data_IF_902691810240
#
_entry.id   IF_902691810240
#
_cell.length_a   1.000
_cell.length_b   1.000
_cell.length_c   1.000
_cell.angle_alpha   90.00
_cell.angle_beta   90.00
_cell.angle_gamma   90.00
#
_symmetry.space_group_name_H-M   'P 1'
#
loop_
_entity.id
_entity.type
_entity.pdbx_description
1 polymer ?
#
# COMPACT_ATOMS: atom_id res chain seq x y z
N UNK A 1 2.79 -6.26 6.76
CA UNK A 1 3.83 -6.59 6.66
C UNK A 1 3.71 -5.95 4.66
N UNK A 2 5.13 -5.34 4.66
CA UNK A 2 5.36 -4.41 3.11
C UNK A 2 4.97 -5.26 2.28
N UNK A 3 4.32 -6.26 1.99
CA UNK A 3 3.68 -7.06 0.83
C UNK A 3 2.34 -7.40 0.78
N UNK A 4 1.29 -6.69 1.78
CA UNK A 4 0.05 -6.03 1.32
C UNK A 4 -0.06 -5.02 0.66
N UNK A 5 0.92 -3.61 0.64
CA UNK A 5 0.70 -2.64 -0.23
C UNK A 5 0.58 -3.25 -1.42
N UNK A 6 1.82 -3.80 -2.08
CA UNK A 6 1.99 -4.12 -2.93
C UNK A 6 1.01 -5.20 -3.73
N UNK A 7 0.46 -6.12 -2.89
CA UNK A 7 -0.84 -6.85 -3.25
C UNK A 7 -2.27 -5.79 -3.46
N UNK A 8 -2.14 -4.75 -3.00
CA UNK A 8 -3.22 -3.39 -3.09
C UNK A 8 -2.96 -3.32 -4.12
N UNK A 9 -1.75 -2.86 -4.76
CA UNK A 9 -1.67 -1.89 -5.78
C UNK A 9 -1.99 -2.85 -7.03
N UNK A 10 -1.36 -4.25 -7.11
CA UNK A 10 -1.27 -5.07 -8.18
C UNK A 10 -3.15 -5.26 -8.54
N UNK A 11 -3.96 -5.53 -7.25
CA UNK A 11 -5.49 -5.38 -7.64
C UNK A 11 -6.01 -4.22 -8.45
N UNK A 12 -5.26 -2.96 -7.63
CA UNK A 12 -5.66 -1.53 -8.10
C UNK A 12 -4.98 -1.77 -9.73
N UNK A 13 -4.16 -2.39 -10.66
CA UNK A 13 -3.72 -2.45 -11.56
C UNK A 13 -4.64 -3.01 -12.34
N UNK A 14 -5.13 -4.37 -12.13
CA UNK A 14 -6.04 -5.40 -12.78
C UNK A 14 -7.31 -4.78 -12.60
N UNK A 15 -7.71 -3.90 -11.87
CA UNK A 15 -9.50 -3.41 -11.80
C UNK A 15 -8.83 -2.10 -13.04
N UNK A 16 -8.08 -1.48 -13.27
CA UNK A 16 -7.65 -0.26 -13.97
C UNK A 16 -7.39 -1.32 -15.87
N UNK A 17 -6.64 -2.34 -15.79
CA UNK A 17 -7.02 -3.29 -17.05
C UNK A 17 -8.14 -3.64 -16.97
N UNK A 18 -9.30 -4.12 -16.13
CA UNK A 18 -10.71 -4.61 -16.89
C UNK A 18 -11.19 -3.40 -16.95
N UNK A 19 -10.87 -2.10 -17.13
CA UNK A 19 -11.83 -1.12 -17.55
C UNK A 19 -12.58 -0.32 -16.04
N UNK A 20 -12.10 -1.02 -14.78
CA UNK A 20 -13.34 -0.36 -14.00
C UNK A 20 -12.35 0.76 -13.57
N UNK A 21 -11.96 1.76 -13.93
CA UNK A 21 -11.16 3.38 -13.80
C UNK A 21 -11.50 3.71 -12.18
N UNK A 22 -12.52 4.04 -12.18
CA UNK A 22 -13.11 3.96 -10.75
C UNK A 22 -12.60 3.83 -9.34
N UNK A 23 -12.82 2.21 -9.18
CA UNK A 23 -12.35 1.49 -8.50
C UNK A 23 -10.88 1.42 -8.38
N UNK A 24 -10.58 1.47 -9.48
CA UNK A 24 -8.60 1.36 -9.58
C UNK A 24 -8.07 2.63 -9.03
N UNK A 25 -9.02 3.74 -9.26
CA UNK A 25 -8.29 5.04 -8.88
C UNK A 25 -8.48 5.04 -6.71
N UNK A 26 -9.96 4.48 -6.63
CA UNK A 26 -10.30 4.22 -4.90
C UNK A 26 -9.08 3.38 -4.25
N UNK A 27 -8.90 1.99 -4.99
CA UNK A 27 -7.97 1.05 -4.30
C UNK A 27 -6.50 2.01 -4.32
N UNK A 28 -5.79 2.76 -5.77
CA UNK A 28 -4.57 3.17 -5.52
C UNK A 28 -4.36 4.30 -4.69
N UNK A 29 -6.03 5.30 -4.73
CA UNK A 29 -5.31 6.13 -3.14
C UNK A 29 -5.44 5.84 -1.88
N UNK A 30 -6.19 4.66 -1.83
CA UNK A 30 -6.00 3.95 -0.37
C UNK A 30 -4.70 3.18 -0.31
N UNK A 31 -4.03 2.48 -0.88
CA UNK A 31 -3.09 1.86 -1.30
C UNK A 31 -1.96 2.76 -0.58
N UNK A 32 -1.64 3.85 -1.08
CA UNK A 32 -0.64 5.19 -1.20
C UNK A 32 -0.66 5.80 0.32
N UNK A 33 -2.03 6.08 1.28
CA UNK A 33 -2.70 6.26 2.26
C UNK A 33 -1.75 5.57 3.05
N UNK A 34 -2.34 3.63 2.98
CA UNK A 34 -1.64 3.22 4.12
C UNK A 34 -0.38 2.93 3.70
N UNK A 35 0.29 2.97 2.88
CA UNK A 35 1.24 3.17 2.29
C UNK A 35 2.37 3.75 3.52
N UNK A 36 1.98 5.45 3.20
CA UNK A 36 2.32 6.66 4.28
C UNK A 36 1.76 6.23 5.36
N UNK A 37 1.09 5.69 5.93
CA UNK A 37 1.19 5.21 7.80
C UNK A 37 2.01 3.96 7.62
N UNK A 38 1.87 3.54 6.81
CA UNK A 38 3.00 1.78 7.12
C UNK A 38 4.70 2.53 6.89
N UNK A 39 5.05 3.37 6.21
CA UNK A 39 6.35 3.89 5.97
C UNK A 39 6.39 4.91 7.08
N UNK A 40 5.65 5.45 7.87
CA UNK A 40 5.62 6.23 8.99
C UNK A 40 6.14 5.26 10.31
N UNK A 41 5.09 4.56 10.61
CA UNK A 41 5.09 3.35 11.49
C UNK A 41 6.95 3.02 11.65
N UNK A 42 7.29 2.37 10.21
CA UNK A 42 8.41 1.57 10.01
C UNK A 42 9.61 2.45 10.33
N UNK A 43 9.54 3.55 10.18
CA UNK A 43 10.53 4.40 10.17
C UNK A 43 10.78 5.33 11.15
N UNK A 44 9.83 5.24 11.94
CA UNK A 44 10.05 5.44 13.64
C UNK A 44 9.54 4.61 14.67
N UNK A 45 9.59 3.04 14.30
CA UNK A 45 9.77 2.45 15.23
C UNK A 45 11.22 1.82 15.46
N UNK A 46 11.53 2.21 17.02
CA UNK A 46 12.86 1.67 17.37
C UNK A 46 13.34 0.63 17.07
N UNK A 47 14.41 0.49 15.74
CA UNK A 47 15.12 -0.47 15.80
C UNK A 47 15.49 -1.62 17.32
N UNK A 48 14.81 -2.26 17.77
CA UNK A 48 15.12 -3.08 18.66
C UNK A 48 16.04 -3.70 18.36
N UNK A 49 17.27 -3.37 18.74
CA UNK A 49 18.45 -3.86 18.13
C UNK A 49 18.77 -4.78 19.65
N UNK A 50 18.49 -6.13 20.01
CA UNK A 50 18.73 -6.80 20.33
C UNK A 50 20.47 -7.05 20.70
N UNK A 51 20.91 -6.39 21.13
CA UNK A 51 22.78 -6.17 21.17
C UNK A 51 23.12 -7.50 22.66
#
# INVERSE_FOLDING_TARGET
MMSLIFLLLLVAMLCAFSGKKNISYILFTVSVIIGLFWFHHHATDPLSILL
#
